data_IF_372206765995
#
_entry.id   IF_372206765995
#
_cell.length_a   1.000
_cell.length_b   1.000
_cell.length_c   1.000
_cell.angle_alpha   90.00
_cell.angle_beta   90.00
_cell.angle_gamma   90.00
#
_symmetry.space_group_name_H-M   'P 1'
#
loop_
_entity.id
_entity.type
_entity.pdbx_description
1 polymer ?
#
# COMPACT_ATOMS: atom_id res chain seq x y z
N UNK A 1 -13.65 4.14 8.91
CA UNK A 1 -12.66 4.16 10.00
C UNK A 1 -11.34 4.06 9.29
N UNK A 2 -10.92 3.72 7.69
CA UNK A 2 -9.66 3.67 7.66
C UNK A 2 -9.45 5.25 7.37
N UNK A 3 -9.90 6.59 6.98
CA UNK A 3 -9.75 7.65 6.60
C UNK A 3 -9.43 8.09 7.74
N UNK A 4 -10.51 8.06 9.19
CA UNK A 4 -10.31 8.85 10.11
C UNK A 4 -8.72 8.25 11.24
N UNK A 5 -8.42 7.22 10.83
CA UNK A 5 -7.35 6.57 11.48
C UNK A 5 -6.36 7.52 10.52
N UNK A 6 -6.46 7.23 9.50
CA UNK A 6 -5.26 7.86 8.53
C UNK A 6 -4.98 9.38 8.94
N UNK A 7 -6.41 10.27 9.44
CA UNK A 7 -6.12 11.32 10.03
C UNK A 7 -5.49 11.25 10.60
N UNK A 8 -5.68 10.50 12.25
CA UNK A 8 -5.22 10.59 13.27
C UNK A 8 -3.50 10.64 13.53
N UNK A 9 -3.03 9.48 12.06
CA UNK A 9 -1.90 9.68 12.11
C UNK A 9 -1.23 10.35 12.00
N UNK A 10 -1.69 11.41 10.14
CA UNK A 10 -1.30 12.43 10.01
C UNK A 10 -1.11 13.56 10.77
N UNK A 11 -1.63 14.09 12.15
CA UNK A 11 -1.87 14.88 12.68
C UNK A 11 -1.64 14.93 13.55
N UNK A 12 -1.37 13.52 14.40
CA UNK A 12 -0.30 12.87 15.41
C UNK A 12 1.21 13.40 14.92
N UNK A 13 1.78 13.26 13.95
CA UNK A 13 2.58 13.41 13.05
C UNK A 13 2.87 14.24 12.70
N UNK A 14 2.18 15.97 12.37
CA UNK A 14 2.17 17.16 12.05
C UNK A 14 2.48 17.64 13.19
N UNK A 15 2.09 16.82 14.44
CA UNK A 15 1.89 17.80 16.16
C UNK A 15 2.99 17.45 16.63
N UNK A 16 3.46 16.42 16.94
CA UNK A 16 4.84 15.89 17.59
C UNK A 16 5.85 15.98 16.86
N UNK A 17 6.06 16.20 15.39
CA UNK A 17 7.68 16.45 14.25
C UNK A 17 7.24 17.44 13.55
N UNK A 18 6.75 18.28 13.59
CA UNK A 18 6.55 19.43 12.92
C UNK A 18 7.72 19.82 11.77
N UNK A 19 8.63 20.02 12.39
CA UNK A 19 10.09 19.88 11.80
C UNK A 19 10.64 18.51 10.84
N UNK A 20 10.43 17.69 11.01
CA UNK A 20 10.68 16.48 10.30
C UNK A 20 10.04 16.38 8.58
N UNK A 21 10.73 16.02 7.56
CA UNK A 21 10.02 15.73 6.81
C UNK A 21 9.44 14.35 6.30
N UNK A 22 9.13 13.49 7.29
CA UNK A 22 8.97 12.34 7.25
C UNK A 22 7.61 12.09 7.62
N UNK A 23 6.80 11.97 6.23
CA UNK A 23 5.01 11.36 6.42
C UNK A 23 5.12 10.19 7.14
N UNK A 24 3.76 9.73 8.05
CA UNK A 24 3.76 8.13 7.98
C UNK A 24 1.81 7.92 7.46
N UNK A 25 2.32 7.24 6.82
CA UNK A 25 0.80 6.79 6.17
C UNK A 25 0.44 5.61 6.18
N UNK A 26 -0.57 5.22 6.34
CA UNK A 26 -1.65 3.33 6.65
C UNK A 26 -1.60 3.02 5.18
N UNK A 27 -1.56 4.13 3.89
CA UNK A 27 -1.66 3.89 2.76
C UNK A 27 -1.33 2.16 1.77
N UNK A 28 -0.25 2.56 1.84
CA UNK A 28 0.65 1.41 1.30
C UNK A 28 0.10 -0.05 2.23
N UNK A 29 0.38 -0.25 3.56
CA UNK A 29 0.21 -1.34 3.65
C UNK A 29 -1.73 -1.39 3.50
N UNK A 30 -2.75 -0.82 3.53
CA UNK A 30 -3.78 -0.71 3.43
C UNK A 30 -4.18 -1.80 1.84
N UNK A 31 -3.18 -0.87 0.93
CA UNK A 31 -3.25 -1.51 -0.74
C UNK A 31 -2.60 -2.90 -0.99
N UNK A 32 -1.59 -2.87 0.17
CA UNK A 32 -1.30 -4.44 -0.06
C UNK A 32 -2.06 -5.27 0.44
N UNK A 33 -2.62 -5.54 1.66
CA UNK A 33 -3.39 -6.25 2.34
C UNK A 33 -5.25 -6.83 1.50
N UNK A 34 -5.52 -5.41 0.55
CA UNK A 34 -6.55 -5.41 -0.23
C UNK A 34 -6.08 -6.07 -1.55
N UNK A 35 -4.77 -5.57 -2.29
CA UNK A 35 -4.24 -6.15 -3.21
C UNK A 35 -4.20 -7.42 -3.00
N UNK A 36 -3.69 -8.41 -2.13
CA UNK A 36 -3.73 -9.65 -2.10
C UNK A 36 -5.29 -10.08 -1.93
N UNK A 37 -6.04 -9.96 -1.39
CA UNK A 37 -7.36 -10.32 -0.47
C UNK A 37 -8.73 -10.41 -1.69
N UNK A 38 -8.54 -8.52 -2.75
CA UNK A 38 -9.50 -8.26 -3.00
C UNK A 38 -9.01 -7.87 -4.69
N UNK A 39 -7.91 -7.91 -5.40
CA UNK A 39 -7.22 -7.55 -6.62
C UNK A 39 -6.99 -6.40 -6.63
N UNK A 40 -8.07 -6.01 -8.32
CA UNK A 40 -8.56 -4.80 -8.18
C UNK A 40 -9.00 -3.33 -7.12
N UNK A 41 -9.41 -4.14 -6.28
CA UNK A 41 -10.34 -3.02 -5.78
C UNK A 41 -9.17 -2.80 -4.69
N UNK A 42 -7.71 -2.91 -4.31
CA UNK A 42 -6.93 -2.13 -4.27
C UNK A 42 -6.57 -0.52 -4.45
N UNK A 43 -7.28 -0.57 -5.89
CA UNK A 43 -7.22 1.09 -6.09
C UNK A 43 -7.65 1.94 -5.63
N UNK A 44 -9.37 1.21 -4.62
CA UNK A 44 -9.56 2.35 -3.64
C UNK A 44 -9.18 3.11 -2.51
N UNK A 45 -8.08 2.08 -1.53
CA UNK A 45 -7.30 2.91 -0.85
C UNK A 45 -6.24 3.48 -1.56
N UNK A 46 -5.90 3.48 -2.91
CA UNK A 46 -4.63 4.20 -3.22
C UNK A 46 -5.21 5.63 -3.83
N UNK A 47 -6.21 5.73 -3.94
CA UNK A 47 -6.87 6.70 -4.79
C UNK A 47 -7.26 7.39 -3.65
N UNK A 48 -8.06 6.87 -2.87
CA UNK A 48 -8.51 7.80 -1.40
C UNK A 48 -7.67 8.28 -0.36
N UNK A 49 -6.93 7.73 0.04
CA UNK A 49 -5.41 7.67 0.13
C UNK A 49 -4.32 8.89 -0.14
N UNK A 50 -4.46 8.84 -1.68
CA UNK A 50 -3.92 9.81 -2.31
C UNK A 50 -4.60 11.13 -1.82
N UNK A 51 -5.98 11.24 -2.48
CA UNK A 51 -6.66 12.18 -2.40
C UNK A 51 -6.65 13.39 -0.56
N UNK A 52 -7.07 11.71 -0.10
CA UNK A 52 -7.04 12.31 1.19
C UNK A 52 -5.69 12.95 1.78
N UNK A 53 -4.31 12.40 1.75
CA UNK A 53 -3.08 13.20 1.74
C UNK A 53 -3.55 14.25 1.11
N UNK A 54 -3.00 14.63 0.21
CA UNK A 54 -2.99 15.77 -0.55
C UNK A 54 -4.25 16.72 0.07
N UNK A 55 -5.36 16.46 0.14
CA UNK A 55 -6.65 17.49 0.83
C UNK A 55 -5.64 17.81 2.39
N UNK A 56 -5.34 16.96 3.15
CA UNK A 56 -4.34 16.93 4.26
C UNK A 56 -3.21 18.14 4.67
N UNK A 57 -2.35 17.93 3.36
CA UNK A 57 -1.21 18.85 3.40
C UNK A 57 -1.45 20.55 2.74
N UNK A 58 -2.74 20.40 2.35
CA UNK A 58 -3.12 21.71 1.39
C UNK A 58 -2.39 21.54 0.26
N UNK A 59 -1.92 20.15 -0.46
CA UNK A 59 -1.50 19.82 -1.49
C UNK A 59 -1.70 21.02 -2.74
N UNK A 60 -0.87 21.29 -3.81
CA UNK A 60 -0.93 22.12 -5.04
C UNK A 60 -1.93 20.80 -6.09
N UNK A 61 -2.92 21.51 -7.38
CA UNK A 61 -3.75 20.64 -8.07
C UNK A 61 -2.47 19.41 -8.76
N UNK A 62 -1.89 19.75 -9.36
CA UNK A 62 -0.81 18.65 -9.95
C UNK A 62 -0.29 17.82 -8.46
N UNK A 63 -0.01 17.98 -7.61
CA UNK A 63 0.12 16.88 -6.76
C UNK A 63 -0.85 15.76 -6.69
N UNK A 64 -2.23 15.90 -7.10
CA UNK A 64 -2.91 15.27 -6.45
C UNK A 64 -2.95 14.56 -7.57
N UNK A 65 -2.76 14.14 -8.62
CA UNK A 65 -2.24 13.43 -9.95
C UNK A 65 -1.60 12.71 -9.70
N UNK A 66 -0.43 12.89 -9.20
CA UNK A 66 0.99 12.11 -8.43
C UNK A 66 0.62 11.49 -7.83
N UNK A 67 0.37 11.73 -6.98
CA UNK A 67 -0.43 10.87 -5.79
C UNK A 67 -1.68 10.00 -6.23
N UNK A 68 -2.86 10.23 -6.28
CA UNK A 68 -3.81 9.49 -7.01
C UNK A 68 -3.31 8.55 -8.20
N UNK A 69 -2.54 8.87 -9.41
CA UNK A 69 -2.64 7.99 -10.19
C UNK A 69 -0.94 7.29 -9.88
N UNK A 70 0.03 7.55 -9.25
CA UNK A 70 0.91 6.86 -8.80
C UNK A 70 0.60 5.80 -7.94
N UNK A 71 -0.06 5.89 -6.64
CA UNK A 71 -0.68 5.03 -6.03
C UNK A 71 -1.38 3.66 -6.79
N UNK A 72 -1.68 3.86 -7.59
CA UNK A 72 -2.02 2.93 -8.61
C UNK A 72 -1.15 1.51 -9.29
N UNK A 73 0.15 2.22 -9.44
CA UNK A 73 1.45 1.57 -10.22
C UNK A 73 1.15 -0.21 -9.37
N UNK A 74 0.90 -0.21 -8.32
CA UNK A 74 1.34 -1.75 -7.80
C UNK A 74 -0.13 -2.25 -8.24
N UNK A 75 -1.09 -2.09 -8.91
CA UNK A 75 -1.78 -2.86 -9.92
C UNK A 75 -1.50 -3.90 -10.94
N UNK A 76 -0.08 -3.32 -11.10
CA UNK A 76 0.78 -4.00 -11.95
C UNK A 76 1.16 -5.51 -11.58
N UNK A 77 0.71 -5.78 -10.18
CA UNK A 77 1.30 -6.74 -9.74
C UNK A 77 0.09 -7.80 -9.57
N UNK A 78 -1.00 -7.54 -10.23
CA UNK A 78 -2.49 -8.58 -10.37
C UNK A 78 -2.34 -9.60 -10.93
N UNK A 79 -1.40 -9.62 -12.04
CA UNK A 79 -1.28 -10.70 -12.99
C UNK A 79 -0.25 -11.49 -12.32
N UNK A 80 0.94 -10.78 -11.89
CA UNK A 80 2.01 -11.75 -10.87
C UNK A 80 1.53 -13.01 -9.86
N UNK A 81 0.28 -11.72 -9.17
CA UNK A 81 -0.39 -12.53 -7.98
C UNK A 81 -1.59 -13.69 -8.54
N UNK A 82 -1.92 -13.48 -9.49
CA UNK A 82 -2.50 -14.49 -9.89
C UNK A 82 -1.97 -15.70 -10.63
N UNK A 83 -0.54 -15.58 -10.79
CA UNK A 83 0.19 -16.62 -11.13
C UNK A 83 0.67 -16.94 -9.83
N UNK A 84 1.45 -16.47 -8.94
CA UNK A 84 1.94 -17.14 -8.01
C UNK A 84 1.12 -18.15 -7.29
N UNK A 85 -0.47 -17.41 -6.80
CA UNK A 85 -1.06 -18.46 -6.34
C UNK A 85 -1.58 -19.43 -7.28
N UNK A 86 -1.52 -19.85 -8.32
CA UNK A 86 -1.68 -20.91 -8.80
C UNK A 86 -0.96 -21.91 -8.45
N UNK A 87 0.18 -21.59 -8.31
CA UNK A 87 1.75 -22.56 -8.12
C UNK A 87 1.92 -22.51 -6.40
N UNK A 88 1.64 -21.52 -5.22
CA UNK A 88 2.09 -21.78 -4.45
C UNK A 88 1.22 -21.43 -3.39
N UNK A 89 -0.22 -21.30 -3.49
CA UNK A 89 -1.09 -21.02 -2.29
C UNK A 89 -1.19 -19.47 -1.49
N UNK A 90 -1.04 -19.65 -0.96
CA UNK A 90 -0.95 -18.54 -0.32
C UNK A 90 0.73 -17.59 0.52
N UNK A 91 0.60 -16.14 0.81
CA UNK A 91 1.59 -15.02 0.71
C UNK A 91 1.75 -15.44 2.54
N UNK A 92 1.10 -16.64 2.67
CA UNK A 92 1.39 -16.68 4.70
C UNK A 92 3.14 -16.89 4.71
N UNK A 93 4.12 -17.11 3.89
CA UNK A 93 5.34 -16.88 4.00
C UNK A 93 5.84 -15.83 4.24
N UNK A 94 7.31 -15.60 5.34
CA UNK A 94 7.88 -14.41 5.19
C UNK A 94 8.31 -13.72 4.34
N UNK A 95 9.34 -14.36 3.53
CA UNK A 95 9.74 -14.03 2.74
C UNK A 95 8.69 -13.59 1.48
N UNK A 96 8.00 -14.17 1.05
CA UNK A 96 6.84 -13.78 0.06
C UNK A 96 5.82 -12.25 0.47
N UNK A 97 5.68 -12.61 1.84
CA UNK A 97 4.69 -11.22 2.32
C UNK A 97 5.94 -9.77 2.05
N UNK A 98 6.77 -10.32 2.70
CA UNK A 98 7.44 -9.10 2.83
C UNK A 98 7.92 -8.57 1.50
N UNK A 99 8.78 -9.62 0.82
CA UNK A 99 8.92 -8.94 -1.07
C UNK A 99 7.68 -8.85 -1.69
N UNK A 100 6.52 -9.03 -1.39
CA UNK A 100 5.75 -8.34 -1.99
C UNK A 100 5.49 -7.17 -1.09
N UNK A 101 5.20 -6.46 -0.07
CA UNK A 101 5.35 -5.23 0.40
C UNK A 101 6.46 -4.45 -0.10
N UNK A 102 7.97 -5.09 -0.43
CA UNK A 102 8.88 -4.15 -0.70
C UNK A 102 8.62 -3.79 -2.04
N UNK A 103 7.82 -4.70 -3.45
CA UNK A 103 7.03 -4.35 -4.58
C UNK A 103 6.13 -3.82 -4.60
N UNK A 104 5.04 -3.78 -4.00
CA UNK A 104 3.79 -2.15 -3.60
C UNK A 104 4.98 -1.03 -3.52
N UNK A 105 5.92 -0.99 -2.56
CA UNK A 105 6.21 0.56 -1.95
C UNK A 105 6.87 1.39 -3.22
N UNK A 106 7.96 0.06 -3.79
CA UNK A 106 8.91 0.47 -5.08
C UNK A 106 7.88 0.72 -6.19
N UNK A 107 6.97 0.16 -6.66
CA UNK A 107 6.04 0.50 -7.55
C UNK A 107 5.52 1.96 -7.20
N UNK A 108 4.77 2.37 -6.13
CA UNK A 108 3.72 3.10 -5.95
C UNK A 108 4.57 4.06 -5.64
N UNK A 109 6.15 4.51 -4.98
CA UNK A 109 7.02 5.14 -4.76
C UNK A 109 7.41 5.58 -6.49
N UNK A 110 7.80 4.58 -7.44
CA UNK A 110 8.04 4.81 -8.81
C UNK A 110 7.05 5.54 -9.65
N UNK A 111 5.81 5.25 -9.31
CA UNK A 111 4.68 5.51 -9.81
C UNK A 111 4.78 6.89 -9.53
N UNK A 112 4.45 7.47 -8.64
CA UNK A 112 4.57 8.81 -7.88
C UNK A 112 5.50 9.81 -8.58
N UNK A 113 7.23 8.97 -8.60
CA UNK A 113 8.17 9.72 -9.45
C UNK A 113 7.56 9.74 -10.88
N UNK A 114 7.46 8.89 -11.54
CA UNK A 114 7.49 8.66 -13.05
C UNK A 114 6.13 9.75 -12.92
N UNK A 115 4.90 10.15 -12.75
CA UNK A 115 3.72 10.63 -13.06
C UNK A 115 4.02 12.23 -12.57
N UNK A 116 5.51 12.30 -11.58
CA UNK A 116 5.46 14.00 -11.17
C UNK A 116 6.54 14.20 -12.78
N UNK A 117 7.33 12.91 -13.13
CA UNK A 117 8.32 13.57 -14.03
C UNK A 117 7.17 14.51 -15.72
N UNK A 118 6.09 13.69 -15.36
CA UNK A 118 5.40 13.74 -16.62
C UNK A 118 3.98 15.21 -16.44
N UNK A 119 4.13 15.47 -15.38
CA UNK A 119 3.98 16.71 -15.09
C UNK A 119 4.89 18.00 -14.79
N UNK A 120 6.40 17.81 -15.65
CA UNK A 120 7.18 18.31 -15.61
C UNK A 120 8.22 19.10 -14.37
N UNK A 121 8.30 17.88 -13.15
CA UNK A 121 9.13 17.82 -12.11
C UNK A 121 10.72 17.97 -12.37
N UNK A 122 11.17 18.52 -11.88
CA UNK A 122 12.82 18.17 -11.82
C UNK A 122 13.70 16.81 -11.47
N UNK A 123 14.06 15.94 -12.29
CA UNK A 123 14.74 14.77 -12.16
C UNK A 123 15.10 15.00 -11.09
N UNK A 124 15.70 15.90 -10.45
CA UNK A 124 16.67 15.72 -9.24
C UNK A 124 15.91 15.79 -8.06
N UNK A 125 14.98 15.80 -8.06
CA UNK A 125 13.79 15.64 -6.58
C UNK A 125 13.25 14.15 -6.62
N UNK A 126 13.49 13.58 -7.68
CA UNK A 126 13.21 12.43 -7.74
C UNK A 126 13.53 11.28 -6.35
N UNK A 127 14.39 11.35 -6.55
CA UNK A 127 14.91 10.46 -4.74
C UNK A 127 14.59 10.79 -3.70
N UNK A 128 13.66 12.23 -3.26
CA UNK A 128 12.75 12.36 -2.67
C UNK A 128 11.71 11.60 -2.63
N UNK A 129 11.20 11.28 -3.58
CA UNK A 129 9.68 10.19 -3.12
C UNK A 129 9.96 8.88 -2.36
N UNK A 130 11.58 8.09 -2.11
CA UNK A 130 12.14 7.08 -1.88
C UNK A 130 12.58 7.59 -0.48
N UNK A 131 12.95 8.29 0.02
CA UNK A 131 13.66 8.89 0.92
C UNK A 131 12.77 9.64 2.26
N UNK A 132 11.79 10.45 1.87
CA UNK A 132 11.04 10.49 2.72
C UNK A 132 9.63 9.81 2.98
N UNK A 133 9.87 8.76 2.66
CA UNK A 133 8.33 7.58 3.03
C UNK A 133 9.43 6.80 4.31
N UNK A 134 10.58 6.47 4.43
CA UNK A 134 11.57 5.30 4.71
C UNK A 134 10.99 5.02 6.05
N UNK A 135 10.27 6.08 7.34
CA UNK A 135 9.60 5.64 8.16
C UNK A 135 8.34 4.72 7.97
N UNK A 136 7.04 5.26 7.21
CA UNK A 136 6.15 4.52 6.67
C UNK A 136 6.30 3.22 6.12
N UNK A 137 7.90 2.98 4.95
CA UNK A 137 8.14 1.78 4.36
C UNK A 137 8.18 0.69 5.64
N UNK A 138 9.14 1.23 6.54
CA UNK A 138 9.57 0.08 7.62
C UNK A 138 8.25 0.51 8.31
N UNK A 139 7.34 0.54 8.46
CA UNK A 139 6.15 0.28 9.28
C UNK A 139 5.74 -0.58 8.62
N UNK A 140 5.40 -0.11 7.32
CA UNK A 140 4.59 -1.47 6.52
C UNK A 140 4.83 -2.62 6.84
N UNK A 141 6.02 -2.81 6.25
CA UNK A 141 6.81 -4.26 6.01
C UNK A 141 6.87 -4.98 7.44
N UNK A 142 6.99 -4.55 8.45
CA UNK A 142 6.79 -4.82 10.17
C UNK A 142 5.56 -5.28 10.26
N UNK A 143 4.51 -4.78 9.77
CA UNK A 143 3.10 -4.51 9.96
C UNK A 143 2.58 -5.40 8.96
N UNK A 144 3.34 -5.92 8.24
CA UNK A 144 2.92 -7.13 6.78
C UNK A 144 3.25 -8.68 7.21
N UNK A 145 4.93 -8.11 8.02
CA UNK A 145 5.38 -8.95 8.52
C UNK A 145 4.85 -9.70 9.49
N UNK A 146 4.04 -9.17 11.08
CA UNK A 146 3.09 -9.41 12.12
C UNK A 146 1.84 -10.11 11.18
N UNK A 147 1.18 -9.30 9.82
CA UNK A 147 -0.29 -9.67 10.02
C UNK A 147 0.14 -11.10 8.53
N UNK A 148 0.91 -11.99 8.64
CA UNK A 148 1.06 -13.08 7.78
C UNK A 148 0.82 -13.96 8.97
N UNK A 149 0.79 -13.80 10.18
CA UNK A 149 0.63 -14.71 11.20
C UNK A 149 -0.36 -14.61 11.48
N UNK A 150 -1.58 -13.66 10.95
CA UNK A 150 -2.76 -13.60 11.34
C UNK A 150 -3.30 -15.02 9.94
N UNK A 151 -4.48 -15.68 10.89
CA UNK A 151 -4.78 -16.50 9.86
C UNK A 151 -5.94 -15.84 8.63
N UNK A 152 -5.41 -15.97 6.95
CA UNK A 152 -6.54 -15.54 6.04
C UNK A 152 -6.52 -14.49 5.71
N UNK A 153 -5.25 -13.33 6.51
CA UNK A 153 -4.66 -12.24 5.90
C UNK A 153 -3.98 -11.98 4.98
N UNK A 154 -3.40 -12.51 4.31
CA UNK A 154 -2.65 -12.12 3.21
C UNK A 154 -3.01 -13.79 2.09
N UNK A 155 -4.39 -14.35 2.18
CA UNK A 155 -5.14 -14.83 1.78
C UNK A 155 -6.33 -14.74 0.51
N UNK A 156 -6.25 -15.12 -1.05
CA UNK A 156 -7.31 -14.84 -1.34
C UNK A 156 -8.60 -15.10 -0.46
N UNK A 157 -9.77 -14.26 -0.36
CA UNK A 157 -10.78 -14.15 0.34
C UNK A 157 -11.59 -15.38 -0.72
N UNK A 158 -11.27 -15.63 -1.86
CA UNK A 158 -12.29 -16.70 -2.56
C UNK A 158 -11.78 -18.18 -1.84
N UNK A 159 -10.69 -18.00 -2.04
CA UNK A 159 -9.64 -19.48 -1.43
C UNK A 159 -9.92 -19.85 0.39
N UNK A 160 -9.91 -18.80 0.93
CA UNK A 160 -10.16 -18.47 2.18
C UNK A 160 -11.49 -18.94 2.59
N UNK A 161 -12.70 -18.52 1.63
CA UNK A 161 -13.95 -18.82 1.81
C UNK A 161 -14.60 -20.50 1.86
N UNK A 162 -13.56 -20.90 0.68
CA UNK A 162 -13.81 -22.24 0.25
C UNK A 162 -13.57 -23.23 1.56
N UNK A 163 -12.09 -22.55 1.95
CA UNK A 163 -11.39 -23.79 3.38
C UNK A 163 -13.00 -23.51 4.39
N UNK A 164 -13.20 -22.49 4.57
CA UNK A 164 -13.88 -22.47 5.75
C UNK A 164 -15.68 -23.04 5.71
N UNK A 165 -15.69 -23.31 4.36
CA UNK A 165 -17.08 -24.00 4.00
C UNK A 165 -16.68 -25.76 4.05
N UNK A 166 -15.48 -26.17 3.57
CA UNK A 166 -14.80 -27.27 3.68
C UNK A 166 -14.35 -28.35 5.45
N UNK A 167 -14.34 -26.95 6.31
CA UNK A 167 -14.29 -27.05 7.46
C UNK A 167 -15.31 -27.13 8.28
N UNK A 168 -16.59 -26.16 7.71
CA UNK A 168 -17.62 -26.53 8.06
C UNK A 168 -18.46 -28.00 7.61
N UNK A 169 -18.16 -28.51 6.42
CA UNK A 169 -18.76 -29.82 5.99
C UNK A 169 -18.41 -31.26 6.80
N UNK A 170 -16.90 -30.84 7.57
CA UNK A 170 -16.11 -31.85 7.90
C UNK A 170 -16.80 -31.96 9.73
N UNK A 171 -16.96 -30.83 10.56
CA UNK A 171 -17.62 -30.73 11.77
C UNK A 171 -19.23 -31.38 11.67
#
# INVERSE_FOLDING_TARGET
MLLIFEYLVMTASTRWFPAQPYTVSLVPLLFTVVLVRWGVWAALPGLLGGLWFCYLSGAEPSRYAVFCIGNLLPLLLIPFLASWRKEKGSFSGSLPAVGLGVAVLLLMQGGRALVSLLFGADPALLPGFFTTEVVTDLFTLVVLWILRRLDGMLEDQRHYLQRLREEEARS
#
